data_IF_178770469535
#
_entry.id   IF_178770469535
#
_cell.length_a   1.000
_cell.length_b   1.000
_cell.length_c   1.000
_cell.angle_alpha   90.00
_cell.angle_beta   90.00
_cell.angle_gamma   90.00
#
_symmetry.space_group_name_H-M   'P 1'
#
loop_
_entity.id
_entity.type
_entity.pdbx_description
1 polymer ?
#
# COMPACT_ATOMS: atom_id res chain seq x y z
N UNK A 1 -9.81 -17.45 -15.86
CA UNK A 1 -10.62 -15.91 -15.10
C UNK A 1 -9.60 -15.43 -14.85
N UNK A 2 -9.14 -14.12 -15.23
CA UNK A 2 -8.13 -13.25 -14.82
C UNK A 2 -7.65 -12.46 -13.80
N UNK A 3 -6.68 -12.27 -13.00
CA UNK A 3 -6.70 -11.98 -12.08
C UNK A 3 -6.45 -10.11 -12.18
N UNK A 4 -7.36 -9.29 -11.43
CA UNK A 4 -7.13 -7.79 -11.50
C UNK A 4 -5.88 -7.34 -10.81
N UNK A 5 -4.96 -6.14 -11.56
CA UNK A 5 -3.87 -6.31 -10.88
C UNK A 5 -3.19 -4.31 -10.80
N UNK A 6 -4.54 -3.82 -11.55
CA UNK A 6 -3.67 -2.56 -11.61
C UNK A 6 -4.36 -1.95 -10.19
N UNK A 7 -5.53 -2.01 -9.07
CA UNK A 7 -5.97 -1.61 -7.77
C UNK A 7 -4.74 -1.11 -7.04
N UNK A 8 -5.35 0.41 -6.47
CA UNK A 8 -4.01 0.92 -5.97
C UNK A 8 -5.00 1.28 -4.39
N UNK A 9 -6.54 1.29 -4.34
CA UNK A 9 -7.58 1.37 -3.46
C UNK A 9 -8.67 0.98 -3.07
N UNK A 10 -9.56 0.36 -2.06
CA UNK A 10 -10.40 -0.62 -2.09
C UNK A 10 -11.57 0.38 -2.76
N UNK A 11 -11.65 1.57 -3.25
CA UNK A 11 -12.32 2.14 -4.04
C UNK A 11 -12.21 1.78 -5.32
N UNK A 12 -11.16 1.98 -6.45
CA UNK A 12 -11.07 0.98 -7.49
C UNK A 12 -11.28 -0.54 -7.52
N UNK A 13 -10.86 -1.44 -6.48
CA UNK A 13 -11.36 -2.75 -6.22
C UNK A 13 -12.77 -2.76 -6.13
N UNK A 14 -13.60 -2.02 -5.62
CA UNK A 14 -14.89 -2.26 -5.53
C UNK A 14 -15.42 -2.46 -7.00
N UNK A 15 -14.94 -1.63 -7.97
CA UNK A 15 -14.89 -1.33 -9.13
C UNK A 15 -14.80 -2.80 -10.35
N UNK A 16 -13.97 -3.11 -9.74
CA UNK A 16 -12.93 -4.39 -10.35
C UNK A 16 -13.16 -5.65 -9.77
N UNK A 17 -13.97 -5.65 -8.39
CA UNK A 17 -14.04 -7.32 -7.74
C UNK A 17 -14.99 -6.77 -7.56
N UNK A 18 -16.99 -7.07 -8.08
CA UNK A 18 -17.94 -7.13 -7.73
C UNK A 18 -18.67 -7.43 -6.22
N UNK A 19 -17.47 -8.78 -5.91
CA UNK A 19 -17.89 -9.23 -4.56
C UNK A 19 -17.30 -9.39 -3.45
N UNK A 20 -16.39 -7.51 -3.33
CA UNK A 20 -15.26 -7.84 -2.36
C UNK A 20 -15.93 -6.80 -1.67
N UNK A 21 -16.44 -7.89 -0.51
CA UNK A 21 -16.57 -7.37 1.61
C UNK A 21 -15.91 -6.94 1.71
N UNK A 22 -15.98 -5.43 2.56
CA UNK A 22 -14.86 -5.07 3.58
C UNK A 22 -15.62 -4.81 4.80
N UNK A 23 -15.13 -5.30 5.45
CA UNK A 23 -14.92 -4.52 6.97
C UNK A 23 -14.06 -4.02 7.79
N UNK A 24 -14.56 -2.90 8.23
CA UNK A 24 -13.60 -1.41 8.94
C UNK A 24 -12.55 -0.82 7.85
N UNK A 25 -11.37 -0.59 7.74
CA UNK A 25 -10.71 0.37 6.99
C UNK A 25 -9.95 -0.30 6.26
N UNK A 26 -10.57 -0.92 5.30
CA UNK A 26 -9.53 -1.71 3.81
C UNK A 26 -8.46 -0.93 3.38
N UNK A 27 -8.42 0.12 3.39
CA UNK A 27 -7.25 1.43 2.98
C UNK A 27 -5.99 1.21 3.88
N UNK A 28 -6.21 0.25 5.06
CA UNK A 28 -4.92 0.39 6.45
C UNK A 28 -3.99 -0.24 5.65
N UNK A 29 -3.65 -0.47 4.54
CA UNK A 29 -2.39 -0.26 4.24
C UNK A 29 -2.60 0.02 2.60
N UNK A 30 -1.38 1.53 3.07
CA UNK A 30 -1.60 1.61 1.79
C UNK A 30 -0.50 1.25 0.62
N UNK A 31 -1.17 1.07 -0.44
CA UNK A 31 -0.12 0.64 -1.76
C UNK A 31 1.11 1.30 -1.93
N UNK A 32 2.61 1.10 -1.87
CA UNK A 32 3.40 2.15 -1.79
C UNK A 32 3.81 1.76 -3.24
N UNK A 33 4.35 -0.01 -3.58
CA UNK A 33 4.92 0.02 -5.34
C UNK A 33 4.24 -1.03 -5.39
N UNK A 34 4.35 -1.67 -6.19
CA UNK A 34 3.66 -2.89 -7.22
C UNK A 34 4.25 -2.83 -8.63
N UNK A 35 4.59 -3.82 -8.64
CA UNK A 35 5.40 -4.62 -10.38
C UNK A 35 4.80 -6.06 -10.23
N UNK A 36 4.23 -6.49 -11.76
CA UNK A 36 3.45 -7.70 -11.94
C UNK A 36 3.75 -8.08 -13.41
N UNK A 37 3.77 -9.14 -14.01
CA UNK A 37 4.42 -9.74 -15.13
C UNK A 37 2.94 -10.78 -15.19
N UNK A 38 1.91 -10.69 -16.23
CA UNK A 38 0.68 -11.54 -16.82
C UNK A 38 1.21 -12.80 -17.24
N UNK A 39 2.18 -12.51 -18.00
CA UNK A 39 3.04 -13.82 -19.02
C UNK A 39 4.01 -14.72 -18.33
N UNK A 40 4.69 -13.52 -17.86
CA UNK A 40 5.33 -14.69 -16.14
C UNK A 40 4.80 -14.54 -15.01
N UNK A 41 3.73 -14.82 -15.10
CA UNK A 41 2.86 -15.02 -13.65
C UNK A 41 3.68 -14.39 -12.28
N UNK A 42 3.93 -13.23 -12.20
CA UNK A 42 3.99 -13.07 -10.77
C UNK A 42 3.90 -11.76 -10.77
N UNK A 43 3.57 -11.43 -9.34
CA UNK A 43 3.54 -9.98 -8.63
C UNK A 43 4.45 -9.87 -7.85
N UNK A 44 4.68 -8.18 -7.75
CA UNK A 44 5.69 -8.18 -6.36
C UNK A 44 4.67 -6.83 -5.46
N UNK A 45 4.18 -6.84 -4.63
CA UNK A 45 3.67 -5.49 -3.61
C UNK A 45 3.94 -5.18 -2.52
N UNK A 46 4.20 -4.03 -2.12
CA UNK A 46 4.53 -3.31 -0.97
C UNK A 46 3.53 -2.66 -0.60
N UNK A 47 3.03 -2.59 0.46
CA UNK A 47 2.10 -1.72 1.24
C UNK A 47 2.70 -1.47 2.96
N UNK A 48 2.14 -0.51 3.26
CA UNK A 48 2.68 0.46 4.25
C UNK A 48 1.30 0.71 5.25
N UNK A 49 0.89 0.30 6.50
CA UNK A 49 0.51 1.07 7.66
C UNK A 49 1.02 1.66 8.69
N UNK A 50 1.02 3.36 8.32
CA UNK A 50 1.15 4.29 9.52
C UNK A 50 0.86 3.81 10.52
N UNK A 51 2.00 4.26 12.05
CA UNK A 51 1.32 4.13 13.07
C UNK A 51 1.33 5.11 14.23
N UNK A 52 1.48 6.08 13.78
CA UNK A 52 1.44 7.65 14.15
C UNK A 52 2.88 7.54 14.59
N UNK A 53 4.12 6.67 14.52
CA UNK A 53 5.50 6.75 15.38
C UNK A 53 6.33 5.54 14.27
N UNK A 54 5.77 5.49 13.13
CA UNK A 54 6.54 4.34 12.24
C UNK A 54 5.48 3.89 11.25
N UNK A 55 6.18 3.08 10.67
CA UNK A 55 5.48 2.14 9.50
C UNK A 55 5.40 1.12 9.73
N UNK A 56 4.37 0.05 9.66
CA UNK A 56 4.18 -1.53 9.40
C UNK A 56 4.45 -1.68 7.95
N UNK A 57 5.75 -2.31 7.44
CA UNK A 57 5.60 -2.24 6.19
C UNK A 57 5.39 -4.21 5.68
N UNK A 58 4.37 -4.45 4.72
CA UNK A 58 4.63 -5.76 4.11
C UNK A 58 4.55 -5.72 2.96
N UNK A 59 5.65 -6.97 2.59
CA UNK A 59 5.80 -7.44 1.25
C UNK A 59 4.96 -8.67 0.70
N UNK A 60 4.47 -8.57 -0.36
CA UNK A 60 4.09 -9.59 -0.88
C UNK A 60 5.08 -10.12 -1.96
N UNK A 61 5.20 -11.31 -2.36
CA UNK A 61 5.41 -11.79 -3.61
C UNK A 61 4.93 -12.99 -4.08
N UNK A 62 4.22 -13.12 -5.31
CA UNK A 62 3.72 -14.13 -6.03
C UNK A 62 3.96 -14.76 -7.35
N UNK A 63 4.49 -16.16 -7.05
CA UNK A 63 5.11 -16.91 -8.50
C UNK A 63 3.87 -17.54 -8.79
N UNK A 64 3.16 -17.38 -9.71
CA UNK A 64 2.09 -18.52 -9.97
C UNK A 64 1.12 -18.43 -8.97
N UNK A 65 0.92 -19.88 -7.91
CA UNK A 65 0.02 -20.09 -7.32
C UNK A 65 0.77 -20.02 -5.63
N UNK A 66 2.18 -19.97 -5.80
CA UNK A 66 3.22 -19.43 -4.64
C UNK A 66 3.04 -17.80 -4.20
N UNK A 67 3.34 -17.96 -2.80
CA UNK A 67 3.23 -16.82 -2.22
C UNK A 67 4.08 -16.66 -1.04
N UNK A 68 4.63 -15.60 -0.78
CA UNK A 68 5.91 -15.27 0.22
C UNK A 68 5.22 -13.96 0.69
N UNK A 69 5.32 -14.15 2.12
CA UNK A 69 5.31 -12.33 2.90
C UNK A 69 6.00 -12.34 3.81
N UNK A 70 6.83 -11.43 3.84
CA UNK A 70 7.15 -10.70 5.13
C UNK A 70 7.29 -9.17 5.78
N UNK A 71 6.83 -9.31 6.66
CA UNK A 71 6.47 -8.04 7.40
C UNK A 71 7.52 -7.15 8.74
N UNK A 72 7.28 -6.12 8.63
CA UNK A 72 8.74 -5.24 9.47
C UNK A 72 7.70 -3.87 9.91
N UNK A 73 8.36 -3.78 11.02
CA UNK A 73 7.87 -2.59 11.42
C UNK A 73 9.48 -1.78 11.25
N UNK A 74 9.30 -0.47 10.63
CA UNK A 74 10.11 0.72 10.56
C UNK A 74 9.83 1.76 11.33
N UNK A 75 10.53 1.99 12.40
CA UNK A 75 10.18 3.33 13.30
C UNK A 75 10.89 4.98 12.51
N UNK A 76 9.96 5.60 13.02
CA UNK A 76 10.72 7.47 12.55
C UNK A 76 10.73 7.25 11.15
N UNK A 77 9.42 6.33 10.30
CA UNK A 77 8.89 7.11 9.20
C UNK A 77 7.82 7.02 8.76
N UNK A 78 6.99 7.76 7.86
CA UNK A 78 5.62 7.98 7.26
C UNK A 78 5.67 7.76 6.00
N UNK A 79 4.05 7.68 5.50
CA UNK A 79 4.13 7.36 3.95
C UNK A 79 3.62 9.24 3.67
N UNK A 80 4.10 9.56 2.76
CA UNK A 80 4.06 10.81 1.91
C UNK A 80 3.03 10.44 0.37
N UNK A 81 2.04 10.99 0.41
CA UNK A 81 1.49 10.69 -1.16
C UNK A 81 1.59 11.98 -1.77
N UNK A 82 2.14 11.30 -3.07
CA UNK A 82 2.25 12.04 -4.12
C UNK A 82 1.29 12.42 -5.03
N UNK A 83 0.76 13.87 -5.07
CA UNK A 83 -0.62 14.03 -6.03
C UNK A 83 -0.30 15.08 -7.18
N UNK A 84 -1.57 14.73 -8.18
CA UNK A 84 -1.62 15.26 -9.28
C UNK A 84 -1.94 16.38 -9.26
N UNK A 85 -2.09 17.36 -10.63
CA UNK A 85 -2.86 19.06 -10.05
C UNK A 85 -4.06 18.88 -9.85
N UNK A 86 -4.85 18.06 -10.43
CA UNK A 86 -6.56 17.74 -9.62
C UNK A 86 -6.28 17.17 -8.07
N UNK A 87 -5.04 17.15 -7.33
CA UNK A 87 -5.31 16.42 -5.90
C UNK A 87 -5.60 14.60 -6.19
N UNK A 88 -5.24 14.11 -7.27
CA UNK A 88 -5.66 12.56 -7.28
C UNK A 88 -4.19 12.26 -7.00
N UNK A 89 -4.10 11.18 -5.70
CA UNK A 89 -3.12 10.16 -5.65
C UNK A 89 -2.40 9.70 -6.62
N UNK A 90 -1.27 9.57 -6.70
CA UNK A 90 -0.65 9.24 -7.89
C UNK A 90 0.46 7.95 -7.57
N UNK A 91 1.42 8.49 -6.40
CA UNK A 91 2.45 7.65 -5.87
C UNK A 91 2.17 7.82 -4.63
N UNK A 92 3.04 6.91 -3.83
CA UNK A 92 3.58 6.75 -2.09
C UNK A 92 4.83 6.93 -2.45
N UNK A 93 5.47 7.17 -1.15
CA UNK A 93 7.00 7.21 -0.49
C UNK A 93 7.00 7.09 0.80
N UNK A 94 7.77 6.10 0.97
CA UNK A 94 8.16 5.94 3.07
C UNK A 94 9.31 6.83 2.89
N UNK A 95 9.17 7.80 3.71
CA UNK A 95 9.68 8.82 4.00
C UNK A 95 10.46 8.90 5.77
N UNK A 96 11.14 9.58 5.98
CA UNK A 96 11.55 9.56 6.97
C UNK A 96 10.55 10.84 7.48
N UNK A 97 10.54 10.78 8.65
CA UNK A 97 9.69 11.46 9.80
C UNK A 97 10.49 12.96 9.77
N UNK A 98 9.97 14.22 10.01
CA UNK A 98 10.44 15.36 9.84
C UNK A 98 10.28 15.76 11.54
N UNK A 99 11.32 16.57 11.92
CA UNK A 99 11.15 17.18 13.33
C UNK A 99 9.26 17.43 13.62
N UNK A 100 8.97 18.23 12.34
CA UNK A 100 6.99 18.70 12.69
C UNK A 100 6.72 17.89 12.45
N UNK A 101 6.61 16.40 11.93
CA UNK A 101 5.60 15.43 11.77
C UNK A 101 5.69 14.35 13.66
N UNK A 102 6.99 14.94 14.45
CA UNK A 102 7.17 14.22 15.25
C UNK A 102 6.34 15.25 16.59
N UNK A 103 6.25 16.64 16.46
CA UNK A 103 5.58 17.41 17.09
C UNK A 103 4.11 17.25 16.90
N UNK A 104 3.83 17.11 15.99
CA UNK A 104 2.08 16.93 15.84
C UNK A 104 1.45 16.12 16.45
N UNK A 105 2.43 14.39 16.43
CA UNK A 105 1.82 13.00 16.53
C UNK A 105 1.74 13.20 18.56
N UNK A 106 1.67 14.10 18.85
CA UNK A 106 2.28 14.70 20.45
C UNK A 106 0.70 15.59 20.61
N UNK A 107 -0.23 15.76 19.95
CA UNK A 107 -1.17 16.20 20.16
C UNK A 107 -2.81 16.36 19.51
#
# INVERSE_FOLDING_TARGET
MGKTLNNTDVKGAKTQVSDLEVFGNGDLFQLISKASSKKEKWMKSTKAMFTGKGCVIQVTTQQGDNIAEAVTYVPNVTILEETDVNGKVIGREIVPMTLLDRICAFF
#
